data_IF_117523713813
#
_entry.id   IF_117523713813
#
_cell.length_a   1.000
_cell.length_b   1.000
_cell.length_c   1.000
_cell.angle_alpha   90.00
_cell.angle_beta   90.00
_cell.angle_gamma   90.00
#
_symmetry.space_group_name_H-M   'P 1'
#
loop_
_entity.id
_entity.type
_entity.pdbx_description
1 polymer ?
#
# COMPACT_ATOMS: atom_id res chain seq x y z
N UNK A 1 -12.78 3.32 -7.14
CA UNK A 1 -14.07 4.13 -6.78
C UNK A 1 -13.15 4.43 -5.59
N UNK A 2 -12.32 4.27 -4.84
CA UNK A 2 -11.29 5.08 -4.13
C UNK A 2 -10.77 6.62 -4.43
N UNK A 3 -10.06 6.64 -6.13
CA UNK A 3 -9.93 7.87 -6.34
C UNK A 3 -11.33 8.72 -6.56
N UNK A 4 -12.47 8.45 -6.80
CA UNK A 4 -13.92 9.13 -6.91
C UNK A 4 -13.84 9.38 -5.69
N UNK A 5 -14.34 9.26 -4.27
CA UNK A 5 -14.41 9.56 -3.13
C UNK A 5 -12.86 10.54 -2.64
N UNK A 6 -12.08 10.13 -3.05
CA UNK A 6 -10.64 11.05 -2.89
C UNK A 6 -11.08 12.39 -3.37
N UNK A 7 -11.40 12.67 -4.75
CA UNK A 7 -11.42 13.62 -5.44
C UNK A 7 -12.18 14.53 -5.10
N UNK A 8 -13.42 13.81 -4.47
CA UNK A 8 -14.48 14.66 -3.97
C UNK A 8 -13.69 15.25 -2.63
N UNK A 9 -12.53 15.05 -1.89
CA UNK A 9 -12.40 15.99 -1.08
C UNK A 9 -12.30 15.06 0.27
N UNK A 10 -13.09 13.68 0.06
CA UNK A 10 -13.93 12.61 1.44
C UNK A 10 -13.05 11.79 1.43
N UNK A 11 -11.91 11.63 2.11
CA UNK A 11 -11.32 10.80 2.69
C UNK A 11 -12.11 9.40 3.47
N UNK A 12 -13.15 9.71 3.75
CA UNK A 12 -13.44 8.74 5.35
C UNK A 12 -14.23 7.68 4.28
N UNK A 13 -14.72 7.39 3.22
CA UNK A 13 -15.13 5.66 2.87
C UNK A 13 -13.85 5.12 2.47
N UNK A 14 -12.20 5.79 1.91
CA UNK A 14 -11.43 5.77 1.65
C UNK A 14 -10.63 4.73 2.76
N UNK A 15 -10.36 5.56 4.40
CA UNK A 15 -9.63 5.18 5.14
C UNK A 15 -10.32 3.71 5.93
N UNK A 16 -12.00 3.85 6.18
CA UNK A 16 -12.67 2.76 6.42
C UNK A 16 -12.70 1.53 5.43
N UNK A 17 -12.30 1.58 3.94
CA UNK A 17 -12.32 0.71 3.32
C UNK A 17 -11.22 -0.17 3.67
N UNK A 18 -9.97 0.68 4.09
CA UNK A 18 -8.64 -0.20 4.08
C UNK A 18 -8.69 -0.51 5.60
N UNK A 19 -9.17 -0.04 6.41
CA UNK A 19 -9.14 -0.50 8.24
C UNK A 19 -10.12 -2.06 7.63
N UNK A 20 -11.02 -1.85 7.13
CA UNK A 20 -12.28 -3.03 6.93
C UNK A 20 -10.93 -3.99 6.17
N UNK A 21 -10.52 -3.65 5.04
CA UNK A 21 -9.40 -4.52 4.16
C UNK A 21 -8.48 -4.88 5.49
N UNK A 22 -7.54 -4.35 5.89
CA UNK A 22 -6.65 -4.63 6.55
C UNK A 22 -7.13 -5.44 7.90
N UNK A 23 -8.23 -5.09 8.66
CA UNK A 23 -8.84 -6.16 9.31
C UNK A 23 -9.34 -7.51 9.03
N UNK A 24 -9.81 -7.81 8.27
CA UNK A 24 -10.60 -8.87 6.95
C UNK A 24 -9.10 -10.02 6.82
N UNK A 25 -8.22 -9.35 5.85
CA UNK A 25 -6.83 -9.87 5.81
C UNK A 25 -5.83 -10.54 6.99
N UNK A 26 -6.47 -9.94 7.78
CA UNK A 26 -5.49 -10.11 9.74
C UNK A 26 -6.47 -11.32 9.84
N UNK A 27 -7.23 -11.09 10.03
CA UNK A 27 -8.59 -12.24 11.00
C UNK A 27 -8.69 -13.52 9.78
N UNK A 28 -9.24 -13.21 8.81
CA UNK A 28 -9.08 -14.31 7.67
C UNK A 28 -8.29 -15.14 7.79
N UNK A 29 -7.35 -14.51 7.04
CA UNK A 29 -5.46 -14.74 6.58
C UNK A 29 -5.17 -16.09 8.18
N UNK A 30 -5.17 -15.10 9.01
CA UNK A 30 -4.55 -16.54 10.34
C UNK A 30 -5.72 -17.23 10.41
N UNK A 31 -6.97 -16.95 10.62
CA UNK A 31 -7.95 -18.11 10.95
C UNK A 31 -7.87 -19.54 9.70
N UNK A 32 -7.44 -18.72 8.55
CA UNK A 32 -7.55 -20.21 7.73
C UNK A 32 -6.29 -20.81 7.52
N UNK A 33 -5.90 -20.19 7.88
CA UNK A 33 -3.85 -20.38 8.25
C UNK A 33 -3.99 -21.54 9.20
N UNK A 34 -4.39 -21.17 10.52
CA UNK A 34 -4.36 -21.72 11.58
C UNK A 34 -5.56 -23.40 11.48
N UNK A 35 -6.66 -22.80 11.25
CA UNK A 35 -7.27 -24.14 10.44
C UNK A 35 -6.61 -25.04 9.41
N UNK A 36 -6.36 -24.74 8.66
CA UNK A 36 -5.23 -25.85 7.74
C UNK A 36 -4.23 -26.33 8.36
N UNK A 37 -3.23 -25.52 9.14
CA UNK A 37 -2.61 -26.61 9.93
C UNK A 37 -2.88 -27.34 11.13
N UNK A 38 -3.95 -27.33 11.57
CA UNK A 38 -4.51 -27.61 12.80
C UNK A 38 -4.97 -29.28 12.03
N UNK A 39 -5.60 -29.04 10.61
CA UNK A 39 -6.05 -30.44 9.31
C UNK A 39 -4.49 -31.59 9.19
N UNK A 40 -3.63 -30.57 9.34
CA UNK A 40 -2.67 -31.31 9.30
C UNK A 40 -2.22 -31.12 7.85
N UNK A 41 -2.85 -30.27 6.82
CA UNK A 41 -2.61 -30.30 5.80
C UNK A 41 -1.04 -30.00 4.86
N UNK A 42 -0.19 -29.76 5.40
CA UNK A 42 1.24 -29.31 5.79
C UNK A 42 1.35 -27.25 5.85
N UNK A 43 2.64 -26.68 5.58
CA UNK A 43 2.76 -25.38 5.48
C UNK A 43 2.50 -24.67 4.23
N UNK A 44 2.57 -25.84 2.94
CA UNK A 44 1.85 -24.84 1.72
C UNK A 44 -0.15 -24.67 1.75
N UNK A 45 -0.58 -25.56 1.95
CA UNK A 45 -1.80 -25.49 2.15
C UNK A 45 -2.38 -24.10 3.26
N UNK A 46 -1.23 -24.30 4.08
CA UNK A 46 -1.83 -23.41 5.02
C UNK A 46 -1.14 -22.04 4.68
N UNK A 47 -0.50 -21.85 3.98
CA UNK A 47 -0.14 -20.31 3.14
C UNK A 47 -1.24 -20.10 2.42
N UNK A 48 -1.37 -20.97 1.02
CA UNK A 48 -2.59 -20.99 0.57
C UNK A 48 -3.71 -20.22 1.28
N UNK A 49 -4.12 -20.66 2.11
CA UNK A 49 -5.36 -20.78 2.89
C UNK A 49 -5.28 -18.75 3.26
N UNK A 50 -4.14 -18.03 3.65
CA UNK A 50 -3.40 -17.16 4.37
C UNK A 50 -3.54 -16.22 2.98
N UNK A 51 -3.30 -16.90 1.96
CA UNK A 51 -3.30 -15.28 0.39
C UNK A 51 -5.06 -16.15 0.11
N UNK A 52 -5.82 -17.40 0.67
CA UNK A 52 -7.22 -16.58 0.03
C UNK A 52 -8.00 -15.90 1.30
N UNK A 53 -7.57 -15.93 2.54
CA UNK A 53 -8.56 -14.86 3.41
C UNK A 53 -7.24 -13.32 3.25
N UNK A 54 -6.43 -13.13 2.68
CA UNK A 54 -6.00 -11.69 1.57
C UNK A 54 -7.06 -11.55 0.55
N UNK A 55 -7.43 -12.19 -0.19
CA UNK A 55 -8.43 -12.12 -1.31
C UNK A 55 -9.92 -11.55 -0.82
N UNK A 56 -10.37 -12.25 -0.02
CA UNK A 56 -11.51 -12.50 0.45
C UNK A 56 -11.48 -11.11 0.84
N UNK A 57 -10.79 -10.54 2.00
CA UNK A 57 -11.00 -9.19 2.42
C UNK A 57 -10.67 -8.21 1.65
N UNK A 58 -10.57 -8.29 0.32
CA UNK A 58 -9.89 -7.41 -0.34
C UNK A 58 -11.45 -7.53 -1.45
N UNK A 59 -11.92 -8.48 -1.71
CA UNK A 59 -13.69 -8.98 -2.05
C UNK A 59 -15.11 -7.59 -1.24
N UNK A 60 -14.69 -8.23 -0.16
CA UNK A 60 -15.45 -7.46 0.83
C UNK A 60 -15.16 -5.94 1.01
N UNK A 61 -13.96 -5.36 0.99
CA UNK A 61 -13.53 -4.01 1.00
C UNK A 61 -14.21 -3.04 -0.35
N UNK A 62 -14.16 -4.21 -1.34
CA UNK A 62 -14.88 -3.38 -2.66
C UNK A 62 -15.81 -3.59 -2.61
N UNK A 63 -16.74 -4.39 -2.26
CA UNK A 63 -17.92 -4.48 -1.88
C UNK A 63 -18.73 -3.52 -0.98
N UNK A 64 -18.09 -3.08 0.47
CA UNK A 64 -18.32 -1.93 0.74
C UNK A 64 -17.92 -0.82 0.45
N UNK A 65 -17.58 -0.27 -0.71
CA UNK A 65 -17.00 0.72 -1.33
C UNK A 65 -18.23 1.04 -2.27
N UNK A 66 -18.85 -0.18 -2.98
CA UNK A 66 -19.60 0.23 -3.86
C UNK A 66 -21.18 0.13 -3.26
N UNK A 67 -21.13 -0.36 -1.99
CA UNK A 67 -22.39 -0.25 -1.27
C UNK A 67 -22.46 1.44 -0.74
N UNK A 68 -21.27 1.58 0.01
CA UNK A 68 -21.19 2.93 0.12
C UNK A 68 -21.39 4.18 -1.19
N UNK A 69 -20.84 3.89 -2.24
CA UNK A 69 -21.45 4.56 -3.53
C UNK A 69 -22.57 4.32 -3.98
N UNK A 70 -23.39 3.59 -3.67
CA UNK A 70 -24.86 3.58 -4.19
C UNK A 70 -25.96 4.22 -3.13
N UNK A 71 -25.29 4.05 -1.71
CA UNK A 71 -26.16 4.74 -1.05
C UNK A 71 -26.22 6.25 -0.54
N UNK A 72 -25.00 6.86 -0.74
CA UNK A 72 -24.24 8.09 -1.02
C UNK A 72 -24.17 8.62 -2.25
N UNK A 73 -24.87 8.26 -3.31
CA UNK A 73 -24.81 9.32 -4.44
C UNK A 73 -25.33 10.18 -5.02
N UNK A 74 -24.62 11.44 -4.27
CA UNK A 74 -25.04 12.28 -4.28
C UNK A 74 -25.16 12.89 -5.66
N UNK A 75 -26.41 13.37 -5.93
CA UNK A 75 -27.14 13.90 -7.19
C UNK A 75 -26.88 15.17 -7.21
N UNK A 76 -25.72 15.52 -6.89
CA UNK A 76 -25.11 17.40 -7.44
C UNK A 76 -25.13 17.47 -9.03
N UNK A 77 -26.07 18.42 -8.86
CA UNK A 77 -25.97 19.00 -10.41
C UNK A 77 -24.76 19.70 -10.44
N UNK A 78 -24.16 18.87 -11.08
CA UNK A 78 -22.31 19.61 -11.77
C UNK A 78 -22.67 20.52 -12.70
N UNK A 79 -22.59 21.69 -12.52
CA UNK A 79 -22.83 22.81 -13.35
C UNK A 79 -21.60 22.79 -14.27
N UNK A 80 -20.72 22.86 -14.19
CA UNK A 80 -19.65 21.98 -15.03
C UNK A 80 -19.68 21.81 -16.60
N UNK A 81 -19.56 21.90 -17.53
CA UNK A 81 -19.60 21.49 -18.86
C UNK A 81 -18.68 20.05 -18.83
N UNK A 82 -18.90 19.01 -18.95
CA UNK A 82 -18.38 17.66 -18.89
C UNK A 82 -17.38 17.95 -19.65
N UNK A 83 -16.05 17.89 -19.63
CA UNK A 83 -15.11 17.63 -20.66
C UNK A 83 -14.59 16.45 -21.48
N UNK A 84 -14.79 16.32 -22.53
CA UNK A 84 -14.58 15.15 -23.62
C UNK A 84 -14.13 13.93 -22.71
N UNK A 85 -14.58 12.99 -22.58
CA UNK A 85 -13.88 11.55 -22.03
C UNK A 85 -12.90 11.25 -22.86
N UNK A 86 -12.46 11.75 -23.93
CA UNK A 86 -10.99 11.58 -24.61
C UNK A 86 -10.08 12.76 -24.10
N UNK A 87 -10.44 13.47 -23.67
CA UNK A 87 -9.11 14.72 -23.30
C UNK A 87 -8.84 14.08 -21.64
N UNK A 88 -10.01 14.10 -21.20
CA UNK A 88 -9.99 13.01 -19.73
C UNK A 88 -8.89 11.69 -19.62
N UNK A 89 -9.31 11.42 -20.79
CA UNK A 89 -8.53 10.07 -20.42
C UNK A 89 -7.28 9.96 -20.43
N UNK A 90 -6.69 10.98 -21.88
CA UNK A 90 -4.95 11.43 -22.33
C UNK A 90 -4.45 12.44 -21.24
N UNK A 91 -5.30 13.09 -19.91
CA UNK A 91 -4.93 13.72 -19.21
C UNK A 91 -4.40 12.25 -18.19
N UNK A 92 -5.28 11.59 -17.82
CA UNK A 92 -5.01 10.47 -16.85
C UNK A 92 -4.03 9.46 -17.11
N UNK A 93 -3.96 9.48 -18.47
CA UNK A 93 -2.70 8.23 -19.00
C UNK A 93 -1.44 8.79 -19.00
N UNK A 94 -1.51 10.20 -19.31
CA UNK A 94 -0.58 11.47 -19.03
C UNK A 94 0.56 11.33 -17.90
N UNK A 95 -0.61 11.48 -16.80
CA UNK A 95 0.26 11.21 -14.94
C UNK A 95 0.06 9.69 -15.15
N UNK A 96 -0.53 8.60 -15.16
CA UNK A 96 -0.58 7.14 -14.51
C UNK A 96 0.59 6.61 -15.39
N UNK A 97 0.33 6.40 -16.67
CA UNK A 97 1.85 5.69 -17.33
C UNK A 97 3.35 5.63 -16.60
N UNK A 98 3.74 7.45 -16.27
CA UNK A 98 5.36 7.47 -15.47
C UNK A 98 5.05 6.92 -13.80
N UNK A 99 3.75 6.84 -13.20
CA UNK A 99 4.15 6.48 -12.20
C UNK A 99 4.03 5.31 -12.09
N UNK A 100 3.42 4.44 -12.98
CA UNK A 100 2.94 2.79 -13.33
C UNK A 100 4.51 2.53 -13.50
N UNK A 101 4.71 2.88 -14.65
CA UNK A 101 6.80 2.68 -14.83
C UNK A 101 7.37 2.87 -13.59
N UNK A 102 7.43 3.90 -13.00
CA UNK A 102 8.32 3.74 -11.98
C UNK A 102 7.99 2.42 -10.99
N UNK A 103 6.20 2.71 -10.33
CA UNK A 103 6.10 1.43 -9.72
C UNK A 103 6.73 0.19 -10.03
N UNK A 104 6.07 -0.34 -11.45
CA UNK A 104 6.98 -1.33 -12.19
C UNK A 104 8.35 -2.01 -11.99
N UNK A 105 9.48 -0.93 -11.97
CA UNK A 105 10.71 -0.72 -12.11
C UNK A 105 11.11 -1.04 -10.64
N UNK A 106 10.47 -0.80 -9.81
CA UNK A 106 10.44 -1.50 -8.12
C UNK A 106 10.31 -3.29 -8.03
N UNK A 107 9.41 -3.35 -8.89
CA UNK A 107 8.71 -4.70 -9.08
C UNK A 107 9.75 -5.62 -9.50
N UNK A 108 10.40 -5.16 -10.75
CA UNK A 108 11.19 -5.95 -11.64
C UNK A 108 12.66 -5.75 -10.64
N UNK A 109 13.10 -4.64 -9.91
CA UNK A 109 14.67 -4.85 -8.91
C UNK A 109 14.08 -5.91 -7.93
N UNK A 110 12.66 -6.07 -7.30
CA UNK A 110 12.15 -7.23 -6.27
C UNK A 110 12.45 -8.04 -6.47
N UNK A 111 11.85 -8.52 -8.23
CA UNK A 111 12.19 -10.18 -8.67
C UNK A 111 13.40 -10.18 -9.16
N UNK A 112 14.44 -9.48 -9.71
CA UNK A 112 15.56 -9.66 -10.17
C UNK A 112 16.26 -10.30 -8.53
N UNK A 113 16.37 -8.99 -7.35
CA UNK A 113 16.86 -9.58 -6.09
C UNK A 113 16.05 -11.11 -5.65
N UNK A 114 15.16 -11.21 -5.82
CA UNK A 114 14.54 -12.17 -5.13
C UNK A 114 14.95 -13.72 -5.90
N UNK A 115 15.43 -13.49 -7.76
CA UNK A 115 15.88 -14.63 -8.65
C UNK A 115 17.59 -14.88 -8.15
N UNK A 116 18.12 -13.47 -7.64
CA UNK A 116 19.82 -13.59 -7.53
C UNK A 116 19.88 -14.49 -5.92
N UNK A 117 19.38 -13.89 -5.21
CA UNK A 117 19.33 -14.31 -3.39
C UNK A 117 19.34 -15.58 -3.45
N UNK A 118 17.65 -16.08 -4.11
CA UNK A 118 17.59 -17.32 -3.67
C UNK A 118 18.59 -18.46 -4.82
N UNK A 119 18.68 -18.06 -5.68
CA UNK A 119 19.31 -18.61 -6.72
C UNK A 119 20.58 -19.16 -6.42
N UNK A 120 21.31 -18.25 -6.00
CA UNK A 120 22.89 -18.14 -5.39
C UNK A 120 22.17 -19.02 -3.91
N UNK A 121 21.86 -18.74 -3.16
CA UNK A 121 21.77 -19.91 -1.88
C UNK A 121 21.43 -21.49 -2.48
N UNK A 122 20.88 -21.57 -3.37
CA UNK A 122 20.92 -22.88 -4.00
C UNK A 122 21.55 -23.91 -4.75
N UNK A 123 22.86 -22.33 -4.78
CA UNK A 123 24.25 -22.74 -5.37
C UNK A 123 25.29 -23.45 -4.08
N UNK A 124 24.41 -22.77 -3.30
CA UNK A 124 25.96 -23.47 -2.33
C UNK A 124 25.43 -24.91 -1.55
N UNK A 125 26.17 -26.24 -1.72
CA UNK A 125 25.44 -27.54 -1.35
C UNK A 125 25.40 -27.75 -0.11
N UNK A 126 25.67 -26.71 0.80
CA UNK A 126 25.44 -27.10 2.47
C UNK A 126 24.14 -25.77 2.71
N UNK A 127 23.72 -25.22 1.67
CA UNK A 127 22.63 -24.37 2.26
C UNK A 127 21.40 -24.62 1.22
N UNK A 128 21.70 -25.56 0.20
CA UNK A 128 20.92 -26.20 -1.06
C UNK A 128 19.34 -26.12 -0.36
N UNK A 129 19.54 -27.13 0.78
CA UNK A 129 18.29 -27.43 1.53
C UNK A 129 17.13 -26.73 2.21
N UNK A 130 18.12 -25.52 2.81
CA UNK A 130 17.81 -24.89 3.73
C UNK A 130 17.29 -23.36 3.04
N UNK A 131 17.61 -23.36 1.63
CA UNK A 131 17.74 -22.52 0.32
C UNK A 131 16.34 -21.07 1.02
N UNK A 132 15.37 -22.02 0.49
CA UNK A 132 14.28 -21.72 1.03
C UNK A 132 13.68 -20.77 2.21
N UNK A 133 14.30 -21.54 3.19
CA UNK A 133 14.13 -20.97 4.92
C UNK A 133 14.60 -20.04 4.90
N UNK A 134 15.96 -19.80 4.53
CA UNK A 134 16.98 -18.53 4.76
C UNK A 134 16.59 -17.57 4.05
N UNK A 135 16.16 -17.91 2.62
CA UNK A 135 15.35 -16.84 1.64
C UNK A 135 14.62 -16.51 2.62
N UNK A 136 13.02 -16.65 3.45
CA UNK A 136 11.65 -16.41 4.08
C UNK A 136 12.44 -15.89 5.18
N UNK A 137 13.58 -15.96 5.80
CA UNK A 137 13.98 -14.87 6.80
C UNK A 137 15.04 -13.86 6.73
N UNK A 138 15.54 -13.89 5.44
CA UNK A 138 16.29 -12.42 4.56
C UNK A 138 14.81 -11.61 3.97
N UNK A 139 13.47 -12.26 3.96
CA UNK A 139 12.48 -11.62 3.11
C UNK A 139 12.01 -10.64 4.43
N UNK A 140 11.98 -11.13 5.80
CA UNK A 140 11.11 -11.10 7.40
C UNK A 140 11.78 -9.80 7.70
N UNK A 141 13.45 -10.11 7.89
CA UNK A 141 14.02 -8.96 7.85
C UNK A 141 13.91 -7.65 6.93
N UNK A 142 13.80 -7.93 5.62
CA UNK A 142 13.45 -6.27 4.68
C UNK A 142 12.24 -5.99 4.82
N UNK A 143 10.78 -7.09 5.40
CA UNK A 143 10.11 -6.24 5.77
C UNK A 143 9.68 -5.59 7.47
N UNK A 144 11.27 -5.61 7.91
CA UNK A 144 11.34 -4.90 9.45
C UNK A 144 11.63 -3.71 9.19
N UNK A 145 12.76 -3.77 8.07
CA UNK A 145 13.25 -2.21 7.38
C UNK A 145 12.39 -1.59 6.83
N UNK A 146 11.10 -1.96 6.30
CA UNK A 146 10.01 -1.43 5.60
C UNK A 146 8.74 -0.93 6.29
N UNK A 147 8.94 -1.20 7.54
CA UNK A 147 8.05 -0.87 8.55
C UNK A 147 8.00 0.57 9.29
N UNK A 148 9.39 1.33 8.86
CA UNK A 148 9.20 3.09 9.19
C UNK A 148 9.13 3.44 7.99
N UNK A 149 9.16 3.23 6.86
CA UNK A 149 8.68 3.80 5.31
C UNK A 149 7.00 3.76 5.33
N UNK A 150 6.44 2.82 6.01
CA UNK A 150 5.15 2.40 6.19
C UNK A 150 4.69 3.65 7.02
N UNK A 151 4.62 4.27 7.69
CA UNK A 151 4.33 5.49 8.63
C UNK A 151 4.47 6.63 7.72
N UNK A 152 5.74 6.36 7.12
CA UNK A 152 6.16 7.77 6.29
C UNK A 152 5.02 7.99 5.05
N UNK A 153 4.92 7.01 4.36
CA UNK A 153 4.08 7.17 3.28
C UNK A 153 2.86 8.16 3.10
N UNK A 154 1.99 7.32 4.31
CA UNK A 154 0.34 8.00 4.45
C UNK A 154 0.37 9.58 5.13
N UNK A 155 1.46 9.79 5.72
CA UNK A 155 1.71 11.49 6.61
C UNK A 155 2.21 11.98 5.30
N UNK A 156 2.77 11.19 4.44
CA UNK A 156 3.30 12.67 2.97
C UNK A 156 2.58 12.56 2.54
N UNK A 157 1.46 11.41 1.85
CA UNK A 157 0.41 11.42 0.84
C UNK A 157 -1.09 12.81 1.65
N UNK A 158 -1.29 12.42 2.86
CA UNK A 158 -1.95 13.26 3.81
C UNK A 158 -1.71 15.20 3.57
N UNK A 159 -0.51 15.43 3.22
CA UNK A 159 0.22 16.32 3.76
C UNK A 159 0.38 17.39 1.97
N UNK A 160 0.10 16.09 0.92
CA UNK A 160 0.33 16.83 0.20
C UNK A 160 -1.33 18.21 -0.92
N UNK A 161 -1.96 17.32 -0.50
CA UNK A 161 -3.32 18.83 -1.10
C UNK A 161 -3.13 19.82 -0.20
N UNK A 162 -2.84 20.16 1.10
CA UNK A 162 -2.76 21.35 1.89
C UNK A 162 -1.28 21.79 1.43
N UNK A 163 -0.35 21.03 1.08
CA UNK A 163 0.94 22.10 0.57
C UNK A 163 0.26 22.42 -0.52
N UNK A 164 0.02 21.59 -1.52
CA UNK A 164 -0.59 22.01 -2.94
C UNK A 164 -1.74 23.40 -3.32
N UNK A 165 -2.80 23.29 -1.92
CA UNK A 165 -3.26 24.51 -1.55
C UNK A 165 -3.09 25.35 -1.52
N UNK A 166 -1.92 25.54 -0.56
CA UNK A 166 -0.78 26.75 -0.14
C UNK A 166 -0.34 27.61 -1.25
N UNK A 167 0.33 26.73 -2.55
CA UNK A 167 0.90 27.26 -3.17
C UNK A 167 -0.03 27.60 -4.08
N UNK A 168 -1.17 27.04 -4.47
CA UNK A 168 -2.29 27.54 -5.30
C UNK A 168 -2.54 28.65 -5.01
N UNK A 169 -2.67 29.02 -3.75
CA UNK A 169 -3.36 30.68 -3.24
C UNK A 169 -1.36 31.47 -3.28
N UNK A 170 -0.53 31.21 -3.57
CA UNK A 170 1.16 32.16 -4.07
C UNK A 170 1.51 31.89 -2.23
N UNK A 171 0.58 31.61 -1.49
CA UNK A 171 1.32 30.85 0.30
C UNK A 171 2.86 30.21 0.24
N UNK A 172 3.60 30.84 -0.45
CA UNK A 172 5.02 29.48 0.00
C UNK A 172 5.68 29.87 1.18
N UNK A 173 4.82 30.83 2.60
CA UNK A 173 5.45 30.81 3.69
C UNK A 173 4.72 29.85 4.22
N UNK A 174 3.43 29.48 4.12
CA UNK A 174 2.17 28.32 4.45
C UNK A 174 2.82 27.04 3.82
N UNK A 175 3.33 27.09 2.29
CA UNK A 175 3.80 25.89 2.16
C UNK A 175 5.02 25.62 2.79
N UNK A 176 5.85 26.20 2.78
CA UNK A 176 6.67 25.94 3.80
C UNK A 176 6.73 24.85 5.26
N UNK A 177 5.71 25.77 6.04
CA UNK A 177 5.74 25.55 7.07
C UNK A 177 4.84 23.97 7.13
N UNK A 178 3.77 23.48 6.28
CA UNK A 178 3.52 22.22 6.34
C UNK A 178 4.40 21.26 5.78
N UNK A 179 5.55 21.42 5.14
CA UNK A 179 6.53 21.13 4.44
C UNK A 179 7.35 20.55 5.57
N UNK A 180 7.94 21.61 6.27
CA UNK A 180 9.04 21.55 7.48
C UNK A 180 7.66 20.96 8.84
N UNK A 181 6.80 20.80 8.75
CA UNK A 181 6.10 20.23 9.70
C UNK A 181 6.17 18.44 9.71
N UNK A 182 5.84 18.27 8.16
CA UNK A 182 5.77 16.86 7.76
C UNK A 182 7.50 16.18 7.80
N UNK A 183 8.38 17.19 7.48
CA UNK A 183 10.11 16.38 7.67
C UNK A 183 9.87 15.99 9.56
N UNK A 184 9.52 17.14 10.46
CA UNK A 184 9.42 17.00 12.04
C UNK A 184 8.78 15.75 12.50
N UNK A 185 7.96 15.51 11.88
CA UNK A 185 7.22 14.16 12.35
C UNK A 185 7.52 12.71 11.62
N UNK A 186 8.34 13.15 10.02
CA UNK A 186 8.64 12.14 10.26
C UNK A 186 10.41 11.57 10.58
N UNK A 187 10.96 12.83 10.88
CA UNK A 187 12.18 12.69 11.73
C UNK A 187 12.26 12.51 12.81
N UNK A 188 11.07 12.44 13.58
CA UNK A 188 10.65 11.28 14.97
C UNK A 188 9.96 10.56 15.13
N UNK A 189 9.80 9.76 13.80
CA UNK A 189 9.32 8.05 13.85
C UNK A 189 10.48 7.76 12.99
N UNK A 190 11.36 8.15 12.34
CA UNK A 190 12.29 7.64 11.52
C UNK A 190 13.78 7.11 12.21
N UNK A 191 13.81 8.57 13.21
CA UNK A 191 15.22 8.74 13.98
C UNK A 191 14.83 7.35 14.92
N UNK A 192 14.29 6.90 15.50
CA UNK A 192 14.36 5.52 16.85
C UNK A 192 13.82 4.55 15.95
N UNK A 193 13.04 4.41 14.98
CA UNK A 193 12.95 3.15 14.13
C UNK A 193 14.62 2.86 13.96
N UNK A 194 15.05 3.81 12.78
CA UNK A 194 16.30 3.43 12.92
C UNK A 194 17.49 3.13 13.72
N UNK A 195 17.24 3.38 14.83
CA UNK A 195 18.56 2.98 16.04
C UNK A 195 17.56 1.82 16.53
N UNK A 196 16.43 1.77 16.38
CA UNK A 196 15.67 0.32 17.58
C UNK A 196 15.99 -1.03 15.93
N UNK A 197 16.22 -0.65 14.94
CA UNK A 197 16.60 -1.46 13.92
C UNK A 197 18.18 -2.01 13.56
N UNK A 198 19.07 -0.68 14.13
CA UNK A 198 20.16 -1.15 14.31
C UNK A 198 20.76 -1.98 15.31
N UNK A 199 20.04 -2.61 16.47
CA UNK A 199 20.41 -2.75 17.81
C UNK A 199 19.77 -4.44 17.62
#
# INVERSE_FOLDING_TARGET
>A
MRGYTQGQGNMTPTAVSQILEALCKLVLGLTLAWYFLKLGMGLDIAAAGAILGVTVGTILSMCFLIFYLLTHRDRGESLDVPESSGTLMKKVLAIGIPITLSNSAMSIITLVDTKNVLGRLRTIPELADSAATLFGQYQFGMNLINLPPSFVYPVTMSLIPFAAAALSRKDHAGAGRIVSSAFRIIATLAIPAGVGLSV
#
